data_IF_862139758009
#
_entry.id   IF_862139758009
#
_cell.length_a   1.000
_cell.length_b   1.000
_cell.length_c   1.000
_cell.angle_alpha   90.00
_cell.angle_beta   90.00
_cell.angle_gamma   90.00
#
_symmetry.space_group_name_H-M   'P 1'
#
loop_
_entity.id
_entity.type
_entity.pdbx_description
1 polymer ?
#
# COMPACT_ATOMS: atom_id res chain seq x y z
N UNK A 1 -41.73 -82.26 -32.06
CA UNK A 1 -40.85 -81.41 -30.62
C UNK A 1 -39.71 -80.91 -30.47
N UNK A 2 -38.80 -80.90 -31.96
CA UNK A 2 -36.95 -80.88 -31.82
C UNK A 2 -37.27 -79.28 -32.57
N UNK A 3 -38.06 -78.84 -33.11
CA UNK A 3 -37.65 -77.75 -34.03
C UNK A 3 -38.18 -76.39 -32.75
N UNK A 4 -39.17 -77.08 -32.04
CA UNK A 4 -39.68 -75.91 -31.13
C UNK A 4 -38.78 -75.67 -29.49
N UNK A 5 -37.97 -76.96 -29.40
CA UNK A 5 -36.48 -76.55 -28.65
C UNK A 5 -35.47 -75.71 -29.48
N UNK A 6 -35.38 -76.02 -30.28
CA UNK A 6 -34.43 -75.04 -31.14
C UNK A 6 -35.12 -73.92 -31.28
N UNK A 7 -36.17 -73.40 -31.69
CA UNK A 7 -36.34 -72.13 -31.75
C UNK A 7 -36.81 -70.94 -30.44
N UNK A 8 -36.91 -72.30 -28.85
CA UNK A 8 -37.05 -71.78 -27.65
C UNK A 8 -35.48 -71.54 -27.39
N UNK A 9 -34.71 -72.32 -28.01
CA UNK A 9 -33.16 -71.67 -27.62
C UNK A 9 -32.63 -70.91 -28.43
N UNK A 10 -33.08 -70.39 -29.47
CA UNK A 10 -32.60 -69.09 -30.20
C UNK A 10 -33.06 -67.95 -29.96
N UNK A 11 -34.28 -68.14 -29.25
CA UNK A 11 -35.39 -66.98 -28.65
C UNK A 11 -34.39 -66.63 -27.29
N UNK A 12 -33.76 -67.68 -26.55
CA UNK A 12 -32.84 -67.35 -25.38
C UNK A 12 -31.73 -66.78 -25.60
N UNK A 13 -30.91 -67.34 -26.61
CA UNK A 13 -29.65 -67.04 -27.03
C UNK A 13 -29.91 -65.16 -27.35
N UNK A 14 -30.90 -65.01 -28.39
CA UNK A 14 -31.45 -63.45 -28.50
C UNK A 14 -31.47 -62.27 -27.33
N UNK A 15 -31.95 -62.96 -26.65
CA UNK A 15 -32.55 -62.49 -25.59
C UNK A 15 -31.27 -61.98 -24.65
N UNK A 16 -30.42 -63.13 -24.44
CA UNK A 16 -28.94 -62.97 -23.47
C UNK A 16 -28.21 -61.67 -24.32
N UNK A 17 -27.96 -62.00 -25.70
CA UNK A 17 -27.42 -60.91 -26.51
C UNK A 17 -27.68 -59.72 -26.46
N UNK A 18 -28.75 -59.47 -26.25
CA UNK A 18 -29.62 -58.55 -26.35
C UNK A 18 -29.40 -57.55 -24.80
N UNK A 19 -29.92 -58.13 -23.81
CA UNK A 19 -29.15 -57.83 -22.64
C UNK A 19 -27.98 -57.37 -22.30
N UNK A 20 -26.96 -58.40 -23.11
CA UNK A 20 -25.53 -57.95 -22.78
C UNK A 20 -25.28 -56.57 -23.66
N UNK A 21 -25.66 -56.32 -25.13
CA UNK A 21 -25.61 -55.10 -25.36
C UNK A 21 -26.34 -54.29 -25.19
N UNK A 22 -27.33 -53.96 -24.01
CA UNK A 22 -28.11 -53.27 -22.82
C UNK A 22 -27.24 -52.80 -21.93
N UNK A 23 -26.50 -53.68 -20.96
CA UNK A 23 -25.31 -53.57 -20.39
C UNK A 23 -24.39 -52.88 -20.27
N UNK A 24 -24.01 -53.58 -21.97
CA UNK A 24 -22.84 -52.48 -22.31
C UNK A 24 -22.70 -51.12 -22.53
N UNK A 25 -24.00 -50.98 -23.54
CA UNK A 25 -24.26 -49.24 -23.67
C UNK A 25 -24.80 -48.33 -22.42
N UNK A 26 -25.20 -49.30 -21.21
CA UNK A 26 -25.50 -48.38 -20.45
C UNK A 26 -24.27 -48.73 -19.25
N UNK A 27 -23.25 -49.05 -19.19
CA UNK A 27 -22.00 -49.52 -18.37
C UNK A 27 -21.37 -47.88 -19.28
N UNK A 28 -21.24 -47.83 -20.49
CA UNK A 28 -20.63 -46.94 -21.42
C UNK A 28 -21.13 -45.75 -21.04
N UNK A 29 -22.37 -45.05 -21.47
CA UNK A 29 -23.71 -44.44 -20.88
C UNK A 29 -23.00 -43.68 -19.74
N UNK A 30 -22.66 -44.56 -18.76
CA UNK A 30 -22.51 -44.18 -16.94
C UNK A 30 -20.71 -43.84 -16.63
N UNK A 31 -20.06 -44.47 -17.94
CA UNK A 31 -18.36 -43.90 -17.55
C UNK A 31 -18.30 -42.81 -18.33
N UNK A 32 -19.22 -42.33 -19.66
CA UNK A 32 -18.98 -41.09 -20.15
C UNK A 32 -19.74 -39.93 -19.61
N UNK A 33 -20.34 -40.29 -18.29
CA UNK A 33 -21.04 -39.55 -17.43
C UNK A 33 -20.31 -39.33 -16.26
N UNK A 34 -19.64 -39.85 -15.52
CA UNK A 34 -19.19 -39.64 -14.62
C UNK A 34 -17.36 -39.42 -14.87
N UNK A 35 -16.93 -39.63 -16.67
CA UNK A 35 -15.72 -38.86 -16.96
C UNK A 35 -16.28 -36.94 -17.50
N UNK A 36 -17.09 -37.06 -17.37
CA UNK A 36 -17.80 -35.65 -18.10
C UNK A 36 -17.58 -34.66 -16.53
N UNK A 37 -18.64 -35.69 -15.62
CA UNK A 37 -18.68 -34.89 -14.14
C UNK A 37 -17.16 -34.86 -13.44
N UNK A 38 -16.10 -35.11 -13.86
CA UNK A 38 -15.40 -35.30 -13.15
C UNK A 38 -14.26 -34.27 -13.82
N UNK A 39 -13.91 -34.14 -15.58
CA UNK A 39 -13.59 -33.06 -15.73
C UNK A 39 -14.49 -31.74 -15.40
N UNK A 40 -15.52 -31.17 -15.39
CA UNK A 40 -16.44 -30.23 -14.76
C UNK A 40 -15.98 -30.03 -13.70
N UNK A 41 -15.87 -30.95 -12.49
CA UNK A 41 -15.42 -30.61 -11.13
C UNK A 41 -14.02 -30.10 -10.96
N UNK A 42 -12.91 -30.85 -12.45
CA UNK A 42 -11.42 -30.11 -12.36
C UNK A 42 -11.60 -28.66 -12.56
N UNK A 43 -12.62 -28.54 -13.61
CA UNK A 43 -12.23 -27.52 -14.36
C UNK A 43 -13.08 -26.27 -13.45
N UNK A 44 -13.84 -26.77 -12.67
CA UNK A 44 -14.30 -25.62 -11.37
C UNK A 44 -13.39 -25.41 -10.28
N UNK A 45 -12.98 -26.16 -9.81
CA UNK A 45 -11.68 -26.56 -9.17
C UNK A 45 -10.48 -25.59 -9.32
N UNK A 46 -10.39 -25.63 -10.82
CA UNK A 46 -9.37 -24.72 -11.27
C UNK A 46 -9.36 -23.46 -11.41
N UNK A 47 -10.42 -22.68 -11.83
CA UNK A 47 -11.23 -21.86 -11.49
C UNK A 47 -11.01 -20.84 -10.18
N UNK A 48 -11.70 -21.72 -8.84
CA UNK A 48 -11.70 -21.18 -7.75
C UNK A 48 -10.17 -21.08 -7.40
N UNK A 49 -8.96 -21.74 -7.99
CA UNK A 49 -7.79 -21.86 -7.56
C UNK A 49 -7.42 -20.41 -7.97
N UNK A 50 -7.76 -20.36 -9.33
CA UNK A 50 -6.98 -19.20 -9.94
C UNK A 50 -7.41 -17.83 -9.37
N UNK A 51 -9.20 -17.76 -8.84
CA UNK A 51 -9.80 -16.72 -8.63
C UNK A 51 -9.29 -16.45 -7.16
N UNK A 52 -8.74 -17.38 -6.70
CA UNK A 52 -8.02 -17.11 -5.03
C UNK A 52 -6.88 -16.71 -4.83
N UNK A 53 -5.88 -16.74 -5.95
CA UNK A 53 -4.42 -16.32 -6.53
C UNK A 53 -4.65 -15.19 -6.59
N UNK A 54 -5.91 -14.80 -7.40
CA UNK A 54 -5.82 -13.41 -7.62
C UNK A 54 -6.28 -12.19 -6.89
N UNK A 55 -7.19 -12.78 -6.30
CA UNK A 55 -7.34 -12.35 -4.62
C UNK A 55 -6.61 -11.89 -3.77
N UNK A 56 -5.66 -13.10 -3.55
CA UNK A 56 -4.42 -12.85 -2.78
C UNK A 56 -3.23 -12.08 -3.39
N UNK A 57 -2.99 -11.90 -4.60
CA UNK A 57 -2.41 -11.57 -5.12
C UNK A 57 -2.75 -10.11 -4.83
N UNK A 58 -4.08 -9.17 -5.27
CA UNK A 58 -4.78 -8.00 -5.20
C UNK A 58 -4.38 -7.52 -3.55
N UNK A 59 -4.49 -8.04 -2.48
CA UNK A 59 -4.80 -8.01 -1.13
C UNK A 59 -3.03 -7.79 -1.23
N UNK A 60 -2.31 -9.02 -1.25
CA UNK A 60 -0.95 -8.19 -1.07
C UNK A 60 -0.34 -6.47 -2.13
N UNK A 61 -0.97 -6.45 -3.06
CA UNK A 61 -0.74 -5.72 -3.60
C UNK A 61 -0.99 -3.96 -3.10
N UNK A 62 -2.15 -4.30 -2.15
CA UNK A 62 -2.69 -3.37 -1.48
C UNK A 62 -2.29 -3.23 -0.24
N UNK A 63 -2.03 -4.41 0.52
CA UNK A 63 -1.27 -3.67 1.52
C UNK A 63 0.39 -3.24 1.54
N UNK A 64 0.92 -4.45 0.35
CA UNK A 64 1.97 -3.04 0.04
C UNK A 64 2.20 -1.51 -0.12
N UNK A 65 1.08 -1.18 -0.98
CA UNK A 65 0.63 0.14 -1.43
C UNK A 65 0.36 0.94 0.02
N UNK A 66 -0.22 0.27 1.42
CA UNK A 66 -0.86 0.91 2.19
C UNK A 66 0.69 0.91 3.16
N UNK A 67 1.31 0.01 2.79
CA UNK A 67 2.95 0.01 3.51
C UNK A 67 3.71 1.13 3.14
N UNK A 68 3.65 1.68 2.25
CA UNK A 68 4.29 2.57 1.36
C UNK A 68 3.88 3.81 1.35
N UNK A 69 2.24 4.01 1.75
CA UNK A 69 2.09 5.46 2.21
C UNK A 69 1.80 5.88 3.26
N UNK A 70 2.14 5.24 4.52
CA UNK A 70 2.80 5.21 5.94
C UNK A 70 4.40 5.11 6.21
N UNK A 71 4.99 4.95 4.97
CA UNK A 71 6.68 5.28 5.00
C UNK A 71 6.64 6.31 5.09
N UNK A 72 7.63 7.22 6.27
CA UNK A 72 7.75 8.11 6.30
C UNK A 72 8.56 8.76 5.38
N UNK A 73 8.36 9.57 4.41
CA UNK A 73 8.95 10.72 3.67
C UNK A 73 9.97 11.78 4.22
N UNK A 74 11.11 11.93 3.05
CA UNK A 74 12.17 12.49 3.34
C UNK A 74 11.84 14.19 3.85
N UNK A 75 12.41 14.51 4.21
CA UNK A 75 11.97 16.06 4.49
C UNK A 75 12.95 16.39 3.61
N UNK A 76 12.10 17.40 2.33
CA UNK A 76 12.68 18.45 1.31
C UNK A 76 13.48 19.31 1.81
N UNK A 77 12.98 20.15 2.82
CA UNK A 77 13.59 21.48 3.66
C UNK A 77 14.73 21.13 3.50
N UNK A 78 15.23 20.10 3.99
CA UNK A 78 16.51 19.58 5.00
C UNK A 78 17.34 18.69 4.35
N UNK A 79 17.16 18.09 3.54
CA UNK A 79 16.82 17.00 2.35
C UNK A 79 17.26 15.72 3.45
N UNK A 80 16.88 15.11 4.37
CA UNK A 80 16.87 14.33 5.29
C UNK A 80 18.22 14.65 6.31
N UNK A 81 18.92 15.38 6.66
CA UNK A 81 19.67 15.80 7.58
C UNK A 81 19.23 16.08 9.07
N UNK A 82 17.60 16.29 9.30
CA UNK A 82 17.31 17.18 10.70
C UNK A 82 17.99 18.24 11.04
N UNK A 83 18.83 19.03 10.26
CA UNK A 83 19.64 19.86 10.50
C UNK A 83 18.90 21.59 9.72
N UNK A 84 18.91 22.38 10.44
CA UNK A 84 18.84 23.84 9.81
C UNK A 84 19.70 24.35 9.21
N UNK A 85 19.34 24.11 7.69
CA UNK A 85 19.91 24.45 6.31
C UNK A 85 20.17 25.95 6.35
N UNK A 86 20.07 26.75 7.18
CA UNK A 86 19.78 28.15 7.93
C UNK A 86 21.14 28.76 8.45
N UNK A 87 21.33 28.04 9.38
CA UNK A 87 22.41 28.37 10.33
C UNK A 87 23.39 26.73 10.80
N UNK A 88 23.16 25.59 9.27
CA UNK A 88 23.63 24.43 9.40
C UNK A 88 23.92 23.99 11.41
N UNK A 89 22.83 24.05 11.99
CA UNK A 89 22.62 22.94 12.90
C UNK A 89 23.44 24.50 14.47
N UNK A 90 23.98 25.26 13.95
CA UNK A 90 24.05 26.22 15.31
C UNK A 90 23.40 27.30 16.03
N UNK A 91 21.59 26.97 15.51
CA UNK A 91 21.53 27.98 16.00
C UNK A 91 21.04 29.74 16.06
N UNK A 92 22.46 30.11 15.27
CA UNK A 92 22.78 31.11 15.08
C UNK A 92 23.13 31.98 14.23
N UNK A 93 23.58 32.89 13.69
CA UNK A 93 24.26 33.19 12.31
C UNK A 93 24.87 34.69 12.60
N UNK A 94 26.09 35.17 12.31
CA UNK A 94 26.86 36.36 12.48
C UNK A 94 26.00 37.28 11.67
N UNK A 95 25.82 38.64 12.16
CA UNK A 95 25.72 39.92 10.92
C UNK A 95 26.83 40.77 11.32
N UNK A 96 26.52 41.35 10.08
CA UNK A 96 27.84 42.46 10.58
C UNK A 96 27.11 43.85 10.66
N UNK A 97 26.86 44.45 11.43
CA UNK A 97 26.64 45.60 12.03
C UNK A 97 27.67 46.88 12.14
N UNK A 98 27.77 48.29 11.08
CA UNK A 98 28.47 48.78 10.53
C UNK A 98 28.24 50.22 11.46
N UNK A 99 29.23 51.20 12.27
CA UNK A 99 28.99 52.40 12.15
C UNK A 99 29.82 53.28 11.80
N UNK A 100 29.23 54.24 11.57
CA UNK A 100 30.09 55.58 11.00
C UNK A 100 31.76 56.25 11.90
N UNK A 101 31.31 55.74 13.06
CA UNK A 101 32.92 55.95 13.59
C UNK A 101 32.97 54.66 14.53
N UNK A 102 34.23 54.57 14.86
CA UNK A 102 35.02 53.37 15.52
C UNK A 102 35.48 54.07 16.58
N UNK A 103 35.39 53.63 17.69
CA UNK A 103 36.26 54.23 18.88
C UNK A 103 35.78 53.97 20.43
N UNK A 104 35.84 54.32 21.38
CA UNK A 104 35.16 54.38 22.51
C UNK A 104 33.94 55.04 23.23
N UNK A 105 33.64 56.04 22.25
CA UNK A 105 32.64 56.71 22.21
C UNK A 105 31.45 56.29 21.63
N UNK A 106 31.66 55.02 21.15
CA UNK A 106 30.67 54.27 20.46
C UNK A 106 29.44 53.70 21.31
N UNK A 107 28.60 54.44 21.04
CA UNK A 107 26.76 54.44 22.13
C UNK A 107 26.63 53.01 21.27
N UNK A 108 27.00 52.16 20.56
CA UNK A 108 26.42 50.55 20.03
C UNK A 108 27.94 49.74 19.85
N UNK A 109 27.60 48.18 20.03
CA UNK A 109 28.63 47.36 19.80
C UNK A 109 28.37 47.52 18.06
N UNK A 110 29.72 47.21 17.83
CA UNK A 110 29.66 47.49 16.23
C UNK A 110 30.66 45.73 15.48
N UNK A 111 31.01 45.53 14.09
CA UNK A 111 31.30 44.37 13.60
C UNK A 111 30.43 43.19 13.74
N UNK A 112 30.89 41.89 13.69
CA UNK A 112 30.55 41.07 13.77
C UNK A 112 29.96 40.35 14.92
N UNK A 113 28.62 40.41 14.99
CA UNK A 113 28.19 39.96 16.15
C UNK A 113 26.78 38.68 15.82
N UNK A 114 26.56 37.97 16.85
CA UNK A 114 25.69 36.58 17.00
C UNK A 114 24.26 36.89 17.49
N UNK A 115 23.69 36.35 16.08
CA UNK A 115 22.09 36.60 16.21
C UNK A 115 21.68 35.58 15.97
N UNK A 116 20.55 35.36 16.45
CA UNK A 116 19.79 34.05 16.72
C UNK A 116 18.78 33.77 15.20
N UNK A 117 19.07 32.22 14.25
CA UNK A 117 18.47 32.06 13.57
C UNK A 117 16.75 31.79 13.17
N UNK A 118 16.43 32.61 12.84
CA UNK A 118 14.52 33.09 12.70
C UNK A 118 14.21 31.50 12.37
N UNK A 119 15.00 30.88 11.24
CA UNK A 119 14.11 29.62 10.45
C UNK A 119 14.11 28.24 11.75
N UNK A 120 14.76 28.44 12.72
CA UNK A 120 14.83 27.70 13.63
C UNK A 120 14.57 27.82 15.15
N UNK A 121 13.43 28.85 14.98
CA UNK A 121 13.02 29.62 16.33
C UNK A 121 14.13 30.46 17.45
N UNK A 122 15.21 30.96 16.48
CA UNK A 122 15.66 32.02 17.41
C UNK A 122 15.56 33.63 16.66
N UNK A 123 15.48 34.26 17.65
CA UNK A 123 15.50 35.91 17.29
C UNK A 123 16.76 36.53 16.83
N UNK A 124 16.12 37.52 16.14
CA UNK A 124 17.00 38.79 15.39
C UNK A 124 16.93 39.97 16.47
N UNK A 125 17.65 39.75 18.23
CA UNK A 125 17.51 40.89 18.85
C UNK A 125 18.25 42.05 18.61
N UNK A 126 19.02 42.09 17.38
CA UNK A 126 20.09 42.97 17.16
C UNK A 126 20.92 43.12 17.73
N UNK A 127 22.14 44.38 18.37
CA UNK A 127 22.91 44.80 18.95
C UNK A 127 22.64 45.03 20.33
N UNK A 128 21.44 44.91 20.66
CA UNK A 128 20.83 45.31 22.13
C UNK A 128 20.11 44.22 22.42
N UNK A 129 20.78 43.09 23.27
CA UNK A 129 20.08 41.95 24.21
C UNK A 129 20.52 40.73 24.41
N UNK A 130 19.90 39.63 24.98
CA UNK A 130 20.89 39.04 25.08
C UNK A 130 20.32 37.71 23.90
N UNK A 131 21.40 36.75 23.44
CA UNK A 131 21.05 36.11 22.19
C UNK A 131 20.56 34.81 22.74
N UNK A 132 19.62 34.92 21.96
CA UNK A 132 18.02 33.68 21.86
C UNK A 132 18.99 32.65 20.41
N UNK A 133 19.18 31.91 20.52
CA UNK A 133 19.85 31.05 20.00
C UNK A 133 18.47 30.27 19.40
N UNK A 134 18.39 29.82 18.39
CA UNK A 134 17.42 28.30 18.00
C UNK A 134 17.90 27.35 18.07
N UNK A 135 17.13 26.57 17.90
CA UNK A 135 17.27 25.18 18.37
C UNK A 135 18.37 24.23 17.04
N UNK A 136 18.60 24.95 16.35
CA UNK A 136 19.59 24.55 14.84
C UNK A 136 18.57 23.25 14.51
N UNK A 137 17.42 22.72 14.85
CA UNK A 137 16.80 22.01 14.37
C UNK A 137 16.37 22.41 12.87
N UNK A 138 15.55 21.68 12.12
CA UNK A 138 14.51 21.81 10.65
C UNK A 138 13.44 22.13 11.15
N UNK A 139 12.80 22.83 11.33
CA UNK A 139 11.18 23.40 11.42
C UNK A 139 10.53 22.37 11.30
N UNK A 140 10.49 21.95 9.32
CA UNK A 140 9.77 21.35 9.47
C UNK A 140 9.79 19.79 9.52
N UNK A 141 10.47 19.34 9.92
CA UNK A 141 10.62 18.17 10.60
C UNK A 141 11.59 17.64 12.20
N UNK A 142 11.51 18.99 12.97
CA UNK A 142 12.25 18.84 14.17
C UNK A 142 12.70 17.96 14.56
N UNK A 143 13.95 18.14 13.30
CA UNK A 143 15.39 17.24 13.75
C UNK A 143 15.50 16.48 13.14
N UNK A 144 14.29 15.35 12.52
CA UNK A 144 14.05 13.93 12.41
C UNK A 144 14.85 13.87 11.04
N UNK A 145 14.54 14.82 10.75
CA UNK A 145 15.44 14.83 9.03
C UNK A 145 13.79 13.71 8.23
N UNK A 146 12.66 13.18 8.57
CA UNK A 146 11.98 12.67 8.13
C UNK A 146 10.37 13.09 8.46
N UNK A 147 9.64 13.13 7.32
CA UNK A 147 8.25 13.71 7.76
C UNK A 147 7.23 12.29 7.61
N UNK A 148 7.01 11.65 8.53
CA UNK A 148 5.12 10.87 8.67
C UNK A 148 4.31 11.73 8.38
N UNK A 149 3.51 11.02 6.98
CA UNK A 149 2.27 11.39 6.43
C UNK A 149 1.38 11.82 7.52
N UNK A 150 0.48 12.47 7.67
CA UNK A 150 -0.37 12.88 8.32
C UNK A 150 -1.82 11.70 7.31
N UNK A 151 -2.24 10.58 7.87
CA UNK A 151 -3.38 9.91 7.58
C UNK A 151 -4.17 10.45 7.45
N UNK A 152 -5.00 11.36 8.69
CA UNK A 152 -6.22 12.36 8.90
C UNK A 152 -6.39 13.00 7.89
N UNK A 153 -4.94 14.34 7.68
CA UNK A 153 -5.40 15.13 6.93
C UNK A 153 -5.51 14.57 4.88
N UNK A 154 -4.62 13.73 4.32
CA UNK A 154 -4.62 12.62 3.65
C UNK A 154 -6.05 12.15 3.42
N UNK A 155 -7.07 11.46 4.40
CA UNK A 155 -8.40 10.87 4.49
C UNK A 155 -9.03 12.42 4.47
N UNK A 156 -9.16 13.34 4.87
CA UNK A 156 -9.92 15.02 4.46
C UNK A 156 -9.92 15.16 3.46
N UNK A 157 -8.30 15.31 2.48
CA UNK A 157 -8.27 15.69 1.21
C UNK A 157 -9.13 15.23 0.39
N UNK A 158 -9.29 13.88 0.61
CA UNK A 158 -9.99 12.73 -0.54
C UNK A 158 -11.96 13.57 -0.18
N UNK A 159 -12.00 14.13 -1.36
CA UNK A 159 -13.31 14.48 -1.94
C UNK A 159 -14.06 14.27 -1.64
N UNK A 160 -15.44 14.51 -0.95
CA UNK A 160 -16.85 13.52 -0.47
C UNK A 160 -17.42 12.81 -1.35
N UNK A 161 -16.64 12.68 -2.64
CA UNK A 161 -17.62 11.77 -3.96
C UNK A 161 -16.35 10.42 -3.51
N UNK A 162 -15.29 10.63 -3.35
CA UNK A 162 -14.03 9.33 -3.13
C UNK A 162 -14.46 9.01 -2.18
N UNK A 163 -14.68 9.53 -0.88
CA UNK A 163 -15.17 8.88 0.38
C UNK A 163 -16.37 7.91 0.11
N UNK A 164 -17.35 8.30 -0.56
CA UNK A 164 -18.51 7.14 -0.86
C UNK A 164 -17.92 5.95 -1.47
N UNK A 165 -17.39 6.18 -2.72
CA UNK A 165 -16.67 4.80 -3.33
C UNK A 165 -15.90 3.62 -2.60
N UNK A 166 -15.50 4.42 -1.76
CA UNK A 166 -14.67 3.65 -0.68
C UNK A 166 -15.44 2.88 0.38
N UNK A 167 -16.66 3.19 0.78
CA UNK A 167 -17.69 2.67 1.49
C UNK A 167 -17.70 1.65 0.85
N UNK A 168 -19.00 1.53 -0.34
CA UNK A 168 -18.85 0.12 -0.86
C UNK A 168 -18.42 -0.81 -1.60
N UNK A 169 -16.89 -0.38 -1.42
CA UNK A 169 -15.70 -1.72 -2.02
C UNK A 169 -15.82 -2.45 -0.83
N UNK A 170 -15.97 -1.79 0.71
CA UNK A 170 -15.52 -2.55 1.86
C UNK A 170 -16.60 -3.00 2.10
N UNK A 171 -18.05 -3.61 1.43
CA UNK A 171 -19.22 -4.22 2.04
C UNK A 171 -19.26 -5.53 1.39
N UNK A 172 -18.72 -6.17 2.47
CA UNK A 172 -18.91 -8.08 1.83
C UNK A 172 -19.97 -8.59 1.39
N UNK A 173 -20.22 -8.55 -0.28
CA UNK A 173 -21.56 -9.29 -0.75
C UNK A 173 -21.24 -10.61 -0.07
N UNK A 174 -22.88 -10.69 0.84
CA UNK A 174 -23.24 -11.42 1.89
C UNK A 174 -24.17 -12.13 0.33
#
# INVERSE_FOLDING_TARGET
QERLRQAEEERRRAERREMRRRAKEEEERKRREDEERQLQEKRERERLKQEQQERERQRRLEEAAERQRRMPKTCQTCNGTGVCQSCNGSGYRFSAFLVSTVGPEAMQQYGRVQQGCESCGGVKQGIRGPLNKGDGKCACCDGTGKIWPDLEALNKSLSPKARTMQAWASTPML
#
